data_IF_399159355602
#
_entry.id   IF_399159355602
#
_cell.length_a   1.000
_cell.length_b   1.000
_cell.length_c   1.000
_cell.angle_alpha   90.00
_cell.angle_beta   90.00
_cell.angle_gamma   90.00
#
_symmetry.space_group_name_H-M   'P 1'
#
loop_
_entity.id
_entity.type
_entity.pdbx_description
1 polymer ?
#
# COMPACT_ATOMS: atom_id res chain seq x y z
N UNK A 1 12.78 -14.34 15.32
CA UNK A 1 13.83 -14.69 16.12
C UNK A 1 14.49 -13.54 16.06
N UNK A 2 14.91 -12.73 16.63
CA UNK A 2 15.98 -11.66 16.44
C UNK A 2 17.11 -11.67 16.69
N UNK A 3 18.02 -12.04 15.72
CA UNK A 3 19.81 -12.39 16.53
C UNK A 3 20.13 -11.25 16.66
N UNK A 4 20.70 -10.91 18.11
CA UNK A 4 21.34 -9.45 18.67
C UNK A 4 22.22 -8.89 17.30
N UNK A 5 22.64 -9.71 16.45
CA UNK A 5 23.54 -9.42 15.45
C UNK A 5 22.54 -8.54 14.34
N UNK A 6 21.58 -9.22 14.08
CA UNK A 6 20.91 -8.14 13.02
C UNK A 6 20.16 -6.63 13.10
N UNK A 7 20.62 -5.61 12.58
CA UNK A 7 20.17 -4.49 12.76
C UNK A 7 19.14 -4.47 11.12
N UNK A 8 18.04 -4.83 11.96
CA UNK A 8 16.87 -4.46 11.53
C UNK A 8 15.93 -2.99 11.71
N UNK A 9 15.99 -2.36 10.22
CA UNK A 9 15.07 -0.93 10.24
C UNK A 9 13.48 -1.12 10.51
N UNK A 10 13.17 -2.45 10.05
CA UNK A 10 11.72 -2.87 9.50
C UNK A 10 11.28 -3.49 10.83
N UNK A 11 11.23 -2.97 12.15
CA UNK A 11 10.72 -3.92 13.38
C UNK A 11 9.57 -3.25 13.22
N UNK A 12 8.57 -4.36 13.72
CA UNK A 12 7.02 -4.26 13.54
C UNK A 12 6.78 -4.26 15.47
N UNK A 13 6.06 -3.70 15.70
CA UNK A 13 5.93 -3.61 16.91
C UNK A 13 4.85 -4.35 17.95
N UNK A 14 4.91 -5.40 17.10
CA UNK A 14 4.02 -6.56 17.46
C UNK A 14 4.84 -7.96 18.00
N UNK A 15 4.49 -8.64 18.39
CA UNK A 15 4.91 -9.97 18.40
C UNK A 15 4.17 -11.08 18.21
N UNK A 16 5.07 -11.72 17.15
CA UNK A 16 4.73 -13.01 16.21
C UNK A 16 4.54 -14.42 17.10
N UNK A 17 3.22 -14.81 17.17
CA UNK A 17 2.39 -15.72 17.79
C UNK A 17 2.17 -16.60 17.46
N UNK A 18 2.46 -17.81 16.89
CA UNK A 18 2.59 -19.33 15.78
C UNK A 18 0.91 -19.65 16.31
N UNK A 19 0.77 -19.58 17.51
CA UNK A 19 -0.61 -20.20 18.23
C UNK A 19 -1.67 -18.92 18.39
N UNK A 20 -1.29 -17.96 18.06
CA UNK A 20 -2.71 -16.88 17.84
C UNK A 20 -3.42 -17.68 17.67
N UNK A 21 -4.78 -17.07 18.03
CA UNK A 21 -5.72 -17.43 17.96
C UNK A 21 -6.51 -17.21 16.52
N UNK A 22 -7.55 -17.91 15.88
CA UNK A 22 -7.72 -17.06 14.34
C UNK A 22 -8.85 -15.39 14.44
N UNK A 23 -8.55 -14.42 13.72
CA UNK A 23 -9.14 -13.24 13.98
C UNK A 23 -10.12 -13.49 13.61
N UNK A 24 -10.80 -14.12 14.19
CA UNK A 24 -11.92 -13.92 13.26
C UNK A 24 -12.70 -12.39 12.91
N UNK A 25 -12.98 -11.73 14.11
CA UNK A 25 -13.66 -10.27 13.30
C UNK A 25 -13.08 -9.90 12.14
N UNK A 26 -11.85 -10.15 11.64
CA UNK A 26 -10.97 -9.41 10.49
C UNK A 26 -11.46 -10.22 9.76
N UNK A 27 -11.34 -11.47 9.66
CA UNK A 27 -12.00 -12.15 8.51
C UNK A 27 -13.52 -11.81 8.29
N UNK A 28 -14.54 -11.45 9.63
CA UNK A 28 -15.81 -11.26 9.08
C UNK A 28 -16.01 -9.97 8.62
N UNK A 29 -14.88 -8.58 8.66
CA UNK A 29 -14.98 -7.78 7.84
C UNK A 29 -14.26 -8.03 6.45
N UNK A 30 -13.44 -8.41 6.06
CA UNK A 30 -13.17 -9.01 5.15
C UNK A 30 -14.64 -9.27 4.23
N UNK A 31 -14.84 -10.64 4.72
CA UNK A 31 -16.03 -11.09 3.70
C UNK A 31 -17.10 -10.15 4.02
N UNK A 32 -17.38 -9.03 4.53
CA UNK A 32 -18.24 -8.17 4.12
C UNK A 32 -17.46 -7.29 3.07
N UNK A 33 -16.63 -6.72 3.63
CA UNK A 33 -16.05 -5.56 2.24
C UNK A 33 -15.75 -6.04 0.48
N UNK A 34 -15.20 -7.69 0.22
CA UNK A 34 -14.71 -8.50 -0.46
C UNK A 34 -15.55 -9.63 -1.25
N UNK A 35 -15.82 -9.50 -2.21
CA UNK A 35 -16.13 -11.01 -2.80
C UNK A 35 -14.73 -12.00 -2.03
N UNK A 36 -15.65 -12.76 -1.61
CA UNK A 36 -14.70 -14.29 -1.29
C UNK A 36 -13.58 -14.71 -2.07
N UNK A 37 -13.26 -15.21 -3.36
CA UNK A 37 -12.17 -14.48 -4.16
C UNK A 37 -11.50 -13.66 -4.36
N UNK A 38 -11.52 -12.56 -3.75
CA UNK A 38 -10.67 -11.57 -3.56
C UNK A 38 -9.71 -11.63 -2.74
N UNK A 39 -10.32 -11.83 -1.40
CA UNK A 39 -10.00 -12.54 -0.63
C UNK A 39 -8.28 -12.67 0.20
N UNK A 40 -7.77 -14.04 -0.69
CA UNK A 40 -6.70 -14.14 -0.82
C UNK A 40 -5.65 -13.27 -1.52
N UNK A 41 -6.03 -13.01 -2.63
CA UNK A 41 -5.18 -11.87 -3.38
C UNK A 41 -5.16 -10.82 -2.49
N UNK A 42 -6.27 -10.19 -1.56
CA UNK A 42 -5.77 -8.87 -0.39
C UNK A 42 -4.49 -9.37 0.75
N UNK A 43 -4.83 -10.61 1.07
CA UNK A 43 -4.29 -11.42 2.27
C UNK A 43 -2.73 -11.75 1.78
N UNK A 44 -2.11 -11.77 0.40
CA UNK A 44 -1.10 -12.63 0.25
C UNK A 44 -0.18 -10.92 -0.43
N UNK A 45 -1.06 -10.10 -0.52
CA UNK A 45 -0.60 -8.63 -0.93
C UNK A 45 0.01 -8.18 0.41
N UNK A 46 -0.95 -8.04 1.17
CA UNK A 46 -0.82 -7.30 2.53
C UNK A 46 0.69 -7.90 2.97
N UNK A 47 0.90 -9.35 3.43
CA UNK A 47 1.66 -10.45 3.58
C UNK A 47 3.26 -10.10 2.66
N UNK A 48 2.76 -10.12 1.54
CA UNK A 48 4.06 -9.78 0.66
C UNK A 48 4.35 -7.81 1.12
N UNK A 49 4.14 -7.27 1.59
CA UNK A 49 4.41 -6.27 1.95
C UNK A 49 4.86 -6.12 3.61
N UNK A 50 5.01 -7.24 3.96
CA UNK A 50 5.67 -7.68 5.22
C UNK A 50 7.33 -7.43 4.88
N UNK A 51 7.77 -7.75 3.84
CA UNK A 51 8.95 -7.83 3.31
C UNK A 51 9.90 -6.77 2.61
N UNK A 52 11.42 -6.43 3.04
CA UNK A 52 11.44 -5.52 1.99
C UNK A 52 12.29 -5.67 1.29
N UNK A 53 11.28 -6.20 0.22
CA UNK A 53 11.47 -7.08 -1.49
C UNK A 53 10.26 -6.41 -2.43
N UNK A 54 11.12 -5.87 -3.50
CA UNK A 54 10.24 -5.60 -4.80
C UNK A 54 9.60 -6.79 -5.63
N UNK A 55 9.90 -7.74 -5.47
CA UNK A 55 10.57 -8.83 -6.72
C UNK A 55 9.09 -8.98 -7.22
N UNK A 56 7.82 -8.64 -6.59
CA UNK A 56 6.42 -9.17 -7.19
C UNK A 56 6.36 -8.08 -7.64
N UNK A 57 6.63 -7.15 -8.30
CA UNK A 57 6.67 -5.81 -9.02
C UNK A 57 5.58 -5.53 -8.77
N UNK A 58 4.14 -5.73 -8.24
CA UNK A 58 3.05 -5.36 -7.55
C UNK A 58 2.53 -3.77 -6.96
N UNK A 59 1.68 -3.42 -7.30
CA UNK A 59 1.17 -2.45 -6.34
C UNK A 59 -0.50 -2.88 -6.48
N UNK A 60 -1.01 -2.37 -5.15
CA UNK A 60 -2.99 -2.80 -5.24
C UNK A 60 -3.67 -1.38 -5.13
N UNK A 61 -4.93 -1.45 -5.83
CA UNK A 61 -5.69 -0.69 -5.74
C UNK A 61 -6.95 -0.90 -4.88
N UNK A 62 -7.34 -0.29 -4.16
CA UNK A 62 -8.70 -0.96 -3.65
C UNK A 62 -10.03 -0.37 -4.04
N UNK A 63 -10.98 -0.42 -4.90
CA UNK A 63 -11.65 0.49 -5.75
C UNK A 63 -13.18 0.16 -4.78
N UNK A 64 -13.95 1.68 -4.72
CA UNK A 64 -15.70 1.33 -4.11
C UNK A 64 -16.53 2.63 -4.57
N UNK A 65 -17.39 2.47 -3.97
CA UNK A 65 -18.47 3.67 -4.53
C UNK A 65 -18.24 5.06 -2.62
N UNK A 66 -17.30 4.78 -1.58
CA UNK A 66 -17.17 5.24 -0.78
C UNK A 66 -18.32 4.56 0.54
N UNK A 67 -17.60 5.36 1.53
CA UNK A 67 -18.40 4.54 3.02
C UNK A 67 -18.23 2.94 3.28
N UNK A 68 -17.28 2.31 2.52
CA UNK A 68 -17.88 0.62 2.37
C UNK A 68 -16.96 0.31 3.49
N UNK A 69 -15.86 1.13 4.23
CA UNK A 69 -14.54 0.64 5.11
C UNK A 69 -13.46 0.61 4.74
N UNK A 70 -12.84 1.09 3.48
CA UNK A 70 -11.84 0.74 2.82
C UNK A 70 -10.39 0.99 3.95
N UNK A 71 -10.76 2.29 4.10
CA UNK A 71 -9.72 3.00 5.08
C UNK A 71 -9.61 2.05 6.34
N UNK A 72 -10.05 1.31 7.24
CA UNK A 72 -10.04 0.34 8.01
C UNK A 72 -8.64 -0.02 7.67
N UNK A 73 -8.21 -0.89 6.92
CA UNK A 73 -7.65 -1.43 6.13
C UNK A 73 -6.52 -0.92 6.49
N UNK A 74 -6.19 0.00 5.89
CA UNK A 74 -5.24 1.23 6.35
C UNK A 74 -4.82 1.26 7.87
N UNK A 75 -5.86 1.90 9.06
CA UNK A 75 -5.49 1.49 10.18
C UNK A 75 -5.11 0.32 10.60
N UNK A 76 -5.60 -1.15 10.36
CA UNK A 76 -5.13 -2.30 10.69
C UNK A 76 -3.61 -2.19 10.54
N UNK A 77 -3.31 -2.32 9.25
CA UNK A 77 -1.57 -2.34 8.78
C UNK A 77 -0.98 -1.07 9.65
N UNK A 78 -1.63 -0.28 9.79
CA UNK A 78 -0.36 0.81 11.13
C UNK A 78 -0.25 0.46 11.89
N UNK A 79 -1.72 -0.13 12.85
CA UNK A 79 -0.80 -0.81 14.16
C UNK A 79 -0.57 -1.89 14.02
N UNK A 80 -0.27 -2.43 13.09
CA UNK A 80 0.33 -3.83 12.89
C UNK A 80 2.00 -4.19 12.26
N UNK A 81 2.20 -2.64 11.78
CA UNK A 81 3.20 -2.32 11.12
C UNK A 81 3.94 -1.20 11.71
N UNK A 82 3.17 -0.24 12.30
CA UNK A 82 4.14 1.02 13.22
C UNK A 82 4.41 1.85 12.32
N UNK A 83 5.87 2.41 12.32
CA UNK A 83 6.64 3.25 11.32
C UNK A 83 7.20 2.72 10.11
N UNK A 84 6.39 1.51 10.03
CA UNK A 84 7.12 0.72 8.52
C UNK A 84 5.89 0.96 7.33
N UNK A 85 4.95 1.77 7.97
CA UNK A 85 3.44 2.21 6.97
C UNK A 85 3.67 3.53 6.94
N UNK A 86 3.86 4.31 5.63
CA UNK A 86 3.22 5.84 5.45
C UNK A 86 2.42 5.83 4.84
N UNK A 87 1.81 7.28 5.34
CA UNK A 87 0.48 8.25 4.78
C UNK A 87 0.72 9.03 3.67
N UNK A 88 0.45 9.13 2.17
CA UNK A 88 0.99 9.58 1.27
C UNK A 88 -0.36 9.86 0.15
N UNK A 89 0.31 10.35 -0.78
CA UNK A 89 0.03 10.43 -1.55
C UNK A 89 0.55 9.93 -3.21
N UNK A 90 0.19 8.65 -3.73
CA UNK A 90 1.25 8.27 -5.06
C UNK A 90 1.16 9.26 -5.85
N UNK A 91 0.44 10.69 -6.07
CA UNK A 91 0.65 11.73 -7.27
C UNK A 91 1.66 12.17 -6.53
N UNK A 92 1.26 13.35 -5.19
CA UNK A 92 2.84 12.95 -4.83
C UNK A 92 4.05 12.94 -5.26
N UNK A 93 4.12 11.44 -4.59
CA UNK A 93 5.44 10.28 -5.16
C UNK A 93 5.72 10.79 -6.49
N UNK A 94 4.73 10.76 -7.48
CA UNK A 94 5.30 10.68 -9.08
C UNK A 94 6.09 12.19 -9.24
N UNK A 95 5.27 13.32 -8.02
CA UNK A 95 6.00 15.03 -8.31
C UNK A 95 6.97 15.87 -7.89
N UNK A 96 7.25 14.82 -6.96
CA UNK A 96 8.00 15.18 -5.48
C UNK A 96 8.92 14.63 -5.24
N UNK A 97 10.36 14.99 -5.10
CA UNK A 97 11.72 14.38 -4.90
C UNK A 97 11.57 14.26 -3.27
N UNK A 98 10.96 15.11 -2.26
CA UNK A 98 10.56 15.09 -1.09
C UNK A 98 9.48 14.14 -0.82
N UNK A 99 8.50 13.51 -1.48
CA UNK A 99 7.58 12.62 -1.05
C UNK A 99 8.29 11.56 -1.34
N UNK A 100 9.13 11.35 -2.07
CA UNK A 100 10.11 9.58 -2.21
C UNK A 100 10.23 10.24 -1.51
N UNK A 101 11.76 10.86 -0.84
CA UNK A 101 12.13 10.65 0.21
C UNK A 101 11.57 9.93 1.76
N UNK A 102 10.07 10.56 1.70
CA UNK A 102 9.57 9.85 2.91
C UNK A 102 9.36 8.61 3.07
N UNK A 103 9.43 8.19 2.01
CA UNK A 103 9.25 6.29 1.54
C UNK A 103 10.77 5.63 1.80
N UNK A 104 11.44 6.37 2.28
CA UNK A 104 12.58 5.92 2.45
C UNK A 104 12.81 4.81 4.03
N UNK A 105 13.01 3.43 3.48
CA UNK A 105 13.18 2.67 5.19
C UNK A 105 11.24 2.05 5.04
N UNK A 106 10.27 2.82 4.63
CA UNK A 106 9.28 2.74 4.61
C UNK A 106 8.66 0.81 3.76
N UNK A 107 7.85 -0.03 4.50
CA UNK A 107 7.84 -1.21 3.74
C UNK A 107 6.49 -0.86 3.01
N UNK A 108 5.49 0.17 3.28
CA UNK A 108 4.32 0.11 2.71
C UNK A 108 3.91 2.13 2.58
N UNK A 109 3.07 2.41 1.62
CA UNK A 109 2.81 3.23 1.87
C UNK A 109 1.31 3.37 1.46
N UNK A 110 0.29 3.56 2.20
CA UNK A 110 -1.25 3.90 2.17
C UNK A 110 -1.86 5.01 1.52
N UNK A 111 -2.29 5.19 0.23
CA UNK A 111 -2.59 6.34 -0.22
C UNK A 111 -4.56 6.08 -0.02
N UNK A 112 -5.22 6.80 1.02
CA UNK A 112 -6.38 7.12 1.99
C UNK A 112 -7.39 7.91 0.46
N UNK A 113 -6.77 8.44 -0.13
CA UNK A 113 -7.66 9.07 -0.99
C UNK A 113 -7.39 9.17 -2.56
N UNK A 114 -7.17 8.17 -3.07
CA UNK A 114 -7.01 8.25 -4.41
C UNK A 114 -7.63 9.07 -5.52
N UNK A 115 -7.03 9.76 -5.80
CA UNK A 115 -8.11 10.62 -6.89
C UNK A 115 -7.35 9.82 -8.39
N UNK A 116 -8.24 9.46 -8.94
CA UNK A 116 -8.19 8.86 -10.11
C UNK A 116 -7.97 9.36 -11.33
N UNK A 117 -7.99 11.35 -11.40
CA UNK A 117 -7.74 11.97 -13.08
C UNK A 117 -6.47 12.46 -12.68
N UNK A 118 -5.48 11.95 -11.39
CA UNK A 118 -4.30 13.11 -11.47
C UNK A 118 -2.88 12.49 -11.47
N UNK A 119 -3.09 11.35 -12.61
CA UNK A 119 -1.68 10.51 -12.79
C UNK A 119 -1.26 10.53 -14.42
N UNK A 120 -1.44 11.77 -15.00
CA UNK A 120 -0.85 11.54 -16.22
C UNK A 120 0.23 11.11 -16.10
N UNK A 121 1.50 10.89 -15.43
CA UNK A 121 2.57 10.11 -15.76
C UNK A 121 2.86 9.07 -14.46
N UNK A 122 3.61 8.14 -14.94
CA UNK A 122 3.99 7.10 -13.37
C UNK A 122 5.32 6.69 -13.33
N UNK A 123 5.95 7.03 -14.00
CA UNK A 123 7.40 6.58 -14.33
C UNK A 123 7.94 6.19 -12.87
N UNK A 124 8.20 7.40 -12.20
CA UNK A 124 8.44 6.92 -10.94
C UNK A 124 7.70 6.61 -9.67
N UNK A 125 6.84 6.09 -10.06
CA UNK A 125 5.65 4.74 -9.44
C UNK A 125 6.11 3.84 -10.10
N UNK A 126 6.50 3.62 -11.26
CA UNK A 126 6.74 2.25 -12.16
C UNK A 126 7.90 1.97 -11.21
N UNK A 127 8.83 3.19 -11.41
CA UNK A 127 10.58 2.14 -11.14
C UNK A 127 10.34 2.01 -9.29
N UNK A 128 9.55 2.74 -8.29
CA UNK A 128 9.58 2.39 -7.35
C UNK A 128 8.99 0.60 -6.87
N UNK A 129 8.17 0.33 -7.95
CA UNK A 129 7.39 -0.87 -7.83
C UNK A 129 8.38 -1.88 -8.05
N UNK A 130 9.64 -1.72 -9.27
CA UNK A 130 10.01 -2.92 -9.54
C UNK A 130 11.67 -3.05 -8.64
N UNK A 131 12.15 -1.32 -8.26
CA UNK A 131 13.19 -1.36 -7.58
C UNK A 131 14.04 -2.12 -8.52
N UNK A 132 13.85 -2.03 -9.22
CA UNK A 132 15.59 -1.90 -10.25
C UNK A 132 16.70 -0.84 -10.07
N UNK A 133 16.42 -0.33 -9.73
CA UNK A 133 17.89 1.00 -9.56
C UNK A 133 17.30 2.13 -7.97
N UNK A 134 18.60 2.00 -7.75
CA UNK A 134 18.32 3.80 -6.57
C UNK A 134 17.75 4.85 -6.78
N UNK A 135 16.93 5.51 -6.52
CA UNK A 135 16.35 6.61 -6.93
C UNK A 135 16.40 7.80 -5.82
N UNK A 136 16.48 8.80 -7.07
CA UNK A 136 17.13 10.36 -6.28
C UNK A 136 15.96 11.07 -5.34
N UNK A 137 16.53 10.93 -3.65
CA UNK A 137 15.67 11.93 -2.60
C UNK A 137 16.41 13.13 -2.22
N UNK A 138 15.32 13.58 -2.06
CA UNK A 138 16.05 15.13 -1.40
C UNK A 138 14.69 15.58 -0.14
N UNK A 139 16.02 16.09 1.24
CA UNK A 139 15.29 16.34 2.22
C UNK A 139 15.90 17.56 2.50
N UNK A 140 14.39 18.40 2.96
CA UNK A 140 14.42 20.03 3.03
C UNK A 140 16.37 19.86 4.43
N UNK A 141 17.26 20.86 4.00
CA UNK A 141 18.61 21.42 3.96
C UNK A 141 19.34 20.15 4.11
N UNK A 142 19.33 18.99 3.07
CA UNK A 142 20.18 18.50 3.11
C UNK A 142 20.12 18.28 1.07
N UNK A 143 21.43 17.88 0.50
CA UNK A 143 21.95 17.75 -0.74
C UNK A 143 21.20 16.48 -1.15
N UNK A 144 20.62 16.50 -2.14
CA UNK A 144 19.96 15.16 -2.79
C UNK A 144 21.08 14.22 -3.06
N UNK A 145 20.16 12.64 -2.48
CA UNK A 145 21.23 11.08 -2.29
C UNK A 145 20.70 10.56 -2.95
N UNK A 146 21.27 9.29 -3.69
CA UNK A 146 20.49 7.68 -3.70
C UNK A 146 20.29 7.02 -3.00
N UNK A 147 18.72 6.89 -2.76
CA UNK A 147 18.43 5.83 -2.10
C UNK A 147 17.74 4.56 -2.54
N UNK A 148 17.86 3.28 -1.97
CA UNK A 148 16.81 2.39 -2.11
C UNK A 148 15.52 2.69 -1.85
N UNK A 149 14.38 2.47 -2.56
CA UNK A 149 13.36 2.21 -1.70
C UNK A 149 12.75 1.25 -2.45
N UNK A 150 11.97 0.72 -1.56
CA UNK A 150 11.46 -0.70 -1.08
C UNK A 150 9.54 -0.59 -1.41
N UNK A 151 9.01 0.48 -0.77
CA UNK A 151 8.14 0.25 -0.16
C UNK A 151 6.94 0.25 -0.79
N UNK A 152 6.16 -0.73 -0.71
CA UNK A 152 5.08 -1.00 -1.82
C UNK A 152 3.43 0.12 -1.64
N UNK A 153 2.66 -0.01 -2.05
CA UNK A 153 1.42 1.28 -2.56
C UNK A 153 0.29 0.17 -2.60
N UNK A 154 -0.16 0.89 -1.40
CA UNK A 154 -1.91 0.21 -1.44
C UNK A 154 -2.56 1.68 -1.30
N UNK A 155 -3.54 1.82 -2.28
CA UNK A 155 -4.55 2.89 -2.85
C UNK A 155 -5.70 2.70 -2.48
N UNK A 156 -6.72 3.59 -2.05
CA UNK A 156 -7.86 3.69 -2.08
C UNK A 156 -8.68 4.85 -2.62
N UNK A 157 -9.59 4.18 -3.66
CA UNK A 157 -9.82 4.96 -4.61
C UNK A 157 -11.85 4.85 -4.77
N UNK A 158 -12.13 6.07 -5.11
CA UNK A 158 -13.68 6.06 -5.31
C UNK A 158 -13.68 5.83 -6.89
N UNK A 159 -14.91 5.01 -7.26
CA UNK A 159 -15.18 5.34 -8.72
C UNK A 159 -14.22 3.81 -9.75
N UNK A 160 -13.90 4.00 -10.72
CA UNK A 160 -13.86 3.08 -11.90
C UNK A 160 -12.05 3.52 -12.50
N UNK A 161 -11.08 2.59 -12.24
CA UNK A 161 -9.65 2.02 -13.04
C UNK A 161 -9.67 2.96 -14.36
N UNK A 162 -10.67 3.03 -15.21
CA UNK A 162 -10.89 4.02 -16.51
C UNK A 162 -9.97 5.16 -16.32
N UNK A 163 -10.13 5.91 -15.38
CA UNK A 163 -9.84 7.23 -15.34
C UNK A 163 -8.42 7.42 -15.33
N UNK A 164 -7.94 6.47 -14.44
CA UNK A 164 -5.86 6.58 -15.07
C UNK A 164 -5.71 6.62 -16.41
N UNK A 165 -4.71 8.00 -16.24
CA UNK A 165 -4.45 7.99 -18.22
C UNK A 165 -3.25 7.26 -18.65
N UNK A 166 -2.48 6.77 -17.76
CA UNK A 166 -1.33 5.43 -17.75
C UNK A 166 -1.77 4.42 -18.35
N UNK A 167 -2.28 4.33 -19.25
CA UNK A 167 -2.38 3.10 -20.34
C UNK A 167 -1.34 2.07 -20.81
N UNK A 168 -0.42 2.53 -20.04
CA UNK A 168 0.74 1.93 -20.59
C UNK A 168 0.81 0.25 -19.98
N UNK A 169 1.10 -0.52 -21.06
CA UNK A 169 1.07 -2.03 -20.67
C UNK A 169 1.57 -2.41 -19.27
N UNK A 170 3.27 -1.33 -19.27
CA UNK A 170 4.13 -1.51 -17.92
C UNK A 170 3.57 -0.97 -16.72
N UNK A 171 2.53 0.03 -16.80
CA UNK A 171 1.52 0.06 -15.57
C UNK A 171 0.64 -0.55 -15.89
N UNK A 172 0.07 -1.24 -15.88
CA UNK A 172 -1.41 -2.36 -16.22
C UNK A 172 -0.91 -3.78 -15.25
N UNK A 173 0.40 -4.20 -16.07
CA UNK A 173 1.04 -5.26 -15.50
C UNK A 173 1.12 -5.25 -14.11
N UNK A 174 1.60 -4.07 -13.50
CA UNK A 174 2.19 -4.08 -11.79
C UNK A 174 0.76 -3.53 -10.73
N UNK A 175 -0.73 -3.76 -11.46
CA UNK A 175 -1.37 -3.30 -10.26
C UNK A 175 -2.19 -4.59 -9.99
N UNK A 176 -2.78 -5.05 -8.85
CA UNK A 176 -3.53 -5.57 -8.21
C UNK A 176 -4.99 -4.70 -7.98
N UNK A 177 -6.05 -5.18 -8.75
CA UNK A 177 -7.32 -3.91 -8.39
C UNK A 177 -8.31 -5.10 -8.16
N UNK A 178 -8.63 -4.96 -6.82
CA UNK A 178 -10.12 -5.37 -6.38
C UNK A 178 -11.08 -4.03 -5.99
N UNK A 179 -12.55 -5.08 -6.25
CA UNK A 179 -13.75 -3.88 -5.80
C UNK A 179 -14.33 -4.26 -4.67
N UNK A 180 -14.36 -3.67 -4.09
CA UNK A 180 -15.32 -3.79 -2.54
C UNK A 180 -16.83 -3.76 -3.03
N UNK A 181 -17.31 -4.67 -2.43
CA UNK A 181 -18.79 -5.20 -2.41
C UNK A 181 -19.81 -3.59 -2.02
N UNK A 182 -21.08 -3.72 -2.73
CA UNK A 182 -21.85 -2.18 -2.03
C UNK A 182 -22.10 -2.40 -0.70
N UNK A 183 -21.67 -1.34 0.06
CA UNK A 183 -22.37 -1.04 1.58
C UNK A 183 -24.49 -0.96 1.29
N UNK A 184 -24.49 -2.48 2.23
CA UNK A 184 -25.95 -2.62 2.51
C UNK A 184 -26.75 -0.91 2.59
N UNK A 185 -27.82 -0.53 2.46
CA UNK A 185 -28.41 0.68 2.94
C UNK A 185 -28.90 1.06 4.26
N UNK A 186 -28.41 -0.25 4.83
CA UNK A 186 -29.64 -0.01 6.22
C UNK A 186 -27.97 0.17 7.33
N UNK A 187 -27.17 -0.08 7.06
CA UNK A 187 -26.05 0.26 8.31
C UNK A 187 -25.30 1.57 8.06
N UNK A 188 -26.10 1.67 9.47
CA UNK A 188 -25.46 3.29 10.18
C UNK A 188 -24.28 2.86 10.91
N UNK A 189 -22.95 3.68 10.83
CA UNK A 189 -21.62 3.41 11.15
C UNK A 189 -21.97 4.24 13.20
N UNK A 190 -22.25 3.13 13.57
CA UNK A 190 -21.58 3.64 15.42
C UNK A 190 -20.29 3.41 15.37
#
# INVERSE_FOLDING_TARGET
FQESRLFCRNRLPVAYNPKAAKPERWLAFLNELLEPEDIPTLQEYLGYCLIPCTKGQKMMFLLGKGGEGKSRIGLVLKNLMGDAVSNGSIQKVETSRFARADLENRLLMVDDDLNMNALPKTNYIKSIVTAEAKMDVERKGIQSYQSDIYARFLCFGNGALTALYDHSDGFWRRQLVLTTKDRPANREDN
#
